data_IF_819290895718
#
_entry.id   IF_819290895718
#
_cell.length_a   1.000
_cell.length_b   1.000
_cell.length_c   1.000
_cell.angle_alpha   90.00
_cell.angle_beta   90.00
_cell.angle_gamma   90.00
#
_symmetry.space_group_name_H-M   'P 1'
#
loop_
_entity.id
_entity.type
_entity.pdbx_description
1 polymer ?
#
# COMPACT_ATOMS: atom_id res chain seq x y z
N UNK A 1 1.67 2.64 24.27
CA UNK A 1 2.59 1.22 24.06
C UNK A 1 3.98 1.32 24.89
N UNK A 2 4.25 2.51 25.95
CA UNK A 2 5.20 2.62 26.78
C UNK A 2 7.11 2.62 26.30
N UNK A 3 6.67 2.81 24.77
CA UNK A 3 8.46 2.59 23.90
C UNK A 3 8.77 3.63 23.23
N UNK A 4 9.77 3.79 23.19
CA UNK A 4 10.81 5.01 22.18
C UNK A 4 10.56 4.59 21.19
N UNK A 5 10.14 5.96 20.13
CA UNK A 5 9.41 5.82 19.19
C UNK A 5 10.29 6.60 17.97
N UNK A 6 10.79 6.39 17.05
CA UNK A 6 11.37 6.51 16.14
C UNK A 6 10.68 6.57 14.81
N UNK A 7 10.40 7.48 13.99
CA UNK A 7 9.55 7.51 12.59
C UNK A 7 10.65 8.35 11.37
N UNK A 8 10.93 7.00 10.94
CA UNK A 8 11.76 7.64 9.78
C UNK A 8 10.77 7.43 8.03
N UNK A 9 9.67 6.94 7.97
CA UNK A 9 8.79 6.79 6.83
C UNK A 9 8.50 8.13 6.43
N UNK A 10 8.91 8.18 5.04
CA UNK A 10 8.52 8.89 3.91
C UNK A 10 7.19 8.87 2.76
N UNK A 11 6.72 9.91 2.81
CA UNK A 11 5.83 9.70 2.07
C UNK A 11 6.54 9.38 0.21
N UNK A 12 6.09 8.45 -0.87
CA UNK A 12 6.77 8.14 -2.03
C UNK A 12 8.01 7.59 -1.56
N UNK A 13 8.49 7.41 -0.48
CA UNK A 13 9.81 6.59 -0.67
C UNK A 13 9.72 4.68 -1.15
N UNK A 14 10.67 4.38 -1.55
CA UNK A 14 10.92 3.30 -2.70
C UNK A 14 12.38 2.17 -1.26
N UNK A 15 12.34 1.28 -1.72
CA UNK A 15 13.23 0.57 -1.59
C UNK A 15 14.98 0.87 -1.85
N UNK A 16 14.61 1.96 -2.36
CA UNK A 16 16.51 2.16 -2.18
C UNK A 16 16.55 3.71 -1.16
N UNK A 17 15.42 4.24 -0.88
CA UNK A 17 15.27 5.14 0.25
C UNK A 17 16.24 4.81 1.44
N UNK A 18 15.81 3.77 1.73
CA UNK A 18 16.13 2.74 2.96
C UNK A 18 17.97 2.86 3.33
N UNK A 19 18.68 3.08 2.15
CA UNK A 19 20.04 3.31 2.32
C UNK A 19 20.97 4.09 1.46
N UNK A 20 19.65 5.21 1.13
CA UNK A 20 20.27 6.83 0.17
C UNK A 20 19.37 7.84 0.30
N UNK A 21 19.92 8.54 0.95
CA UNK A 21 19.02 9.93 1.04
C UNK A 21 18.29 10.34 -0.05
N UNK A 22 17.12 11.38 0.39
CA UNK A 22 16.42 11.67 -1.28
C UNK A 22 16.04 13.05 -0.62
N UNK A 23 15.67 14.04 -1.84
CA UNK A 23 15.20 15.30 -1.56
C UNK A 23 13.52 15.33 -1.30
N UNK A 24 13.33 15.91 -0.81
CA UNK A 24 11.70 16.22 -0.73
C UNK A 24 11.24 17.21 -0.20
N UNK A 25 10.08 17.79 -0.47
CA UNK A 25 9.98 19.04 -0.09
C UNK A 25 10.63 20.69 -0.24
N UNK A 26 11.73 20.27 -0.88
CA UNK A 26 13.34 21.21 -0.94
C UNK A 26 14.38 20.62 0.48
N UNK A 27 13.95 19.44 1.05
CA UNK A 27 14.86 19.27 2.32
C UNK A 27 14.99 17.55 2.16
N UNK A 28 16.46 17.55 2.39
CA UNK A 28 17.52 16.46 2.41
C UNK A 28 16.74 15.18 3.19
N UNK A 29 16.18 14.34 2.53
CA UNK A 29 15.57 12.94 3.74
C UNK A 29 17.03 12.02 4.05
N UNK A 30 17.09 11.98 5.12
CA UNK A 30 18.23 11.27 5.45
C UNK A 30 17.78 9.88 5.11
N UNK A 31 18.85 9.08 4.49
CA UNK A 31 18.58 7.37 4.26
C UNK A 31 17.81 6.80 5.73
N UNK A 32 16.65 5.99 5.13
CA UNK A 32 15.85 5.69 6.51
C UNK A 32 16.21 4.48 7.40
N UNK A 33 17.32 3.83 6.99
CA UNK A 33 18.31 2.60 8.04
C UNK A 33 19.14 3.61 9.16
N UNK A 34 19.43 5.12 8.48
CA UNK A 34 20.21 5.86 9.39
C UNK A 34 19.33 6.26 10.61
N UNK A 35 17.68 5.66 10.86
CA UNK A 35 17.45 5.56 11.50
C UNK A 35 17.49 4.52 13.05
N UNK A 36 18.53 3.35 12.58
CA UNK A 36 18.57 2.37 12.71
C UNK A 36 20.26 2.27 14.10
N UNK A 37 21.31 3.24 13.88
CA UNK A 37 22.40 3.72 14.11
C UNK A 37 22.53 3.14 15.66
N UNK A 38 21.70 3.54 16.42
CA UNK A 38 21.68 3.28 17.67
C UNK A 38 20.94 2.32 18.04
N UNK A 39 20.34 1.19 17.19
CA UNK A 39 19.87 0.14 17.34
C UNK A 39 18.27 0.25 17.66
N UNK A 40 17.52 -1.34 17.34
CA UNK A 40 16.17 -0.99 17.64
C UNK A 40 15.45 -2.61 18.53
N UNK A 41 14.79 -2.85 18.55
CA UNK A 41 14.03 -3.59 19.26
C UNK A 41 13.11 -4.22 18.48
N UNK A 42 12.23 -3.40 17.81
CA UNK A 42 10.89 -3.75 16.58
C UNK A 42 11.71 -2.93 15.96
N UNK A 43 11.06 -2.90 14.60
CA UNK A 43 11.40 -2.49 13.00
C UNK A 43 9.70 -2.72 12.61
N UNK A 44 8.87 -1.66 12.51
CA UNK A 44 8.09 -1.82 11.94
C UNK A 44 8.05 -1.11 10.61
N UNK A 45 7.93 -1.62 9.61
CA UNK A 45 7.81 -1.16 7.83
C UNK A 45 7.02 -1.77 6.92
N UNK A 46 6.65 -0.58 6.02
CA UNK A 46 5.86 -0.69 5.04
C UNK A 46 6.47 -0.46 3.67
N UNK A 47 6.92 -1.20 2.41
CA UNK A 47 7.41 -0.88 1.37
C UNK A 47 6.68 -1.67 -0.18
N UNK A 48 7.54 -0.93 -0.49
CA UNK A 48 7.22 -1.82 -2.22
C UNK A 48 6.28 -1.04 -3.31
N UNK A 49 4.83 -0.68 -2.72
CA UNK A 49 4.08 0.11 -3.58
C UNK A 49 4.49 0.83 -4.43
N UNK A 50 5.59 1.92 -4.20
CA UNK A 50 6.05 3.30 -5.15
C UNK A 50 7.16 2.34 -5.84
N UNK A 51 7.98 1.02 -5.56
CA UNK A 51 9.00 0.31 -6.29
C UNK A 51 7.92 -0.37 -7.17
N UNK A 52 6.88 -1.05 -7.30
CA UNK A 52 6.18 -1.03 -8.14
C UNK A 52 5.47 0.11 -9.34
N UNK A 53 5.44 0.95 -8.91
CA UNK A 53 4.89 2.71 -9.18
C UNK A 53 3.55 2.58 -8.72
N UNK A 54 2.91 2.11 -7.67
CA UNK A 54 1.42 1.63 -7.97
C UNK A 54 0.50 2.87 -8.20
N UNK A 55 1.09 4.26 -7.88
CA UNK A 55 0.27 5.53 -7.76
C UNK A 55 0.13 5.56 -9.28
N UNK A 56 1.14 5.85 -9.78
CA UNK A 56 1.46 6.39 -11.51
C UNK A 56 0.50 5.22 -12.17
N UNK A 57 0.77 3.89 -11.49
CA UNK A 57 -0.26 3.07 -12.12
C UNK A 57 -1.87 3.16 -12.19
N UNK A 58 -2.19 3.89 -10.75
CA UNK A 58 -3.33 3.88 -10.94
C UNK A 58 -4.03 5.08 -11.55
N UNK A 59 -2.58 6.75 -11.50
CA UNK A 59 -2.90 7.47 -12.52
C UNK A 59 -3.37 7.35 -13.85
N UNK A 60 -2.55 6.43 -14.22
CA UNK A 60 -2.79 5.28 -15.77
C UNK A 60 -4.57 5.12 -16.29
N UNK A 61 -5.05 4.34 -15.22
CA UNK A 61 -6.54 3.85 -15.13
C UNK A 61 -7.55 4.53 -14.92
N UNK A 62 -7.14 6.18 -14.87
CA UNK A 62 -8.37 6.52 -13.81
C UNK A 62 -9.12 7.18 -15.69
N UNK A 63 -10.50 6.54 -15.69
CA UNK A 63 -11.62 6.51 -16.60
C UNK A 63 -12.65 7.80 -16.31
N UNK A 64 -13.13 8.08 -17.70
CA UNK A 64 -14.10 9.41 -17.85
C UNK A 64 -15.52 9.00 -17.62
N UNK A 65 -15.74 7.43 -17.98
CA UNK A 65 -16.98 7.07 -17.93
C UNK A 65 -16.62 5.64 -16.90
N UNK A 66 -17.89 4.97 -16.55
CA UNK A 66 -17.68 3.86 -16.03
C UNK A 66 -17.04 2.82 -16.99
N UNK A 67 -17.24 2.85 -18.17
CA UNK A 67 -16.74 1.83 -19.65
C UNK A 67 -15.80 2.32 -20.02
N UNK A 68 -15.40 3.45 -19.77
CA UNK A 68 -14.30 3.95 -20.38
C UNK A 68 -14.29 5.27 -21.03
N UNK A 69 -13.17 5.99 -21.82
CA UNK A 69 -12.08 5.54 -22.01
C UNK A 69 -11.00 5.96 -20.46
N UNK A 70 -10.44 5.19 -20.75
CA UNK A 70 -8.93 6.30 -19.76
C UNK A 70 -7.88 7.09 -20.77
N UNK A 71 -7.90 8.14 -19.88
CA UNK A 71 -6.92 9.37 -20.42
C UNK A 71 -5.88 8.73 -21.13
N UNK A 72 -4.97 7.78 -20.91
CA UNK A 72 -4.32 7.20 -22.12
C UNK A 72 -5.01 6.83 -23.76
N UNK A 73 -5.98 6.70 -23.65
CA UNK A 73 -6.40 6.26 -24.81
C UNK A 73 -7.52 4.95 -24.60
N UNK A 74 -6.88 3.46 -24.30
CA UNK A 74 -7.33 2.29 -24.90
C UNK A 74 -8.83 2.71 -23.36
N UNK A 75 -9.74 1.70 -23.85
CA UNK A 75 -11.20 1.66 -22.92
C UNK A 75 -10.42 1.49 -21.40
N UNK A 76 -9.91 0.49 -21.58
CA UNK A 76 -9.54 0.06 -20.07
C UNK A 76 -8.02 0.49 -20.19
N UNK A 77 -7.31 0.26 -18.82
CA UNK A 77 -6.25 0.42 -18.72
C UNK A 77 -5.24 -1.56 -18.61
N UNK A 78 -6.11 -1.85 -18.25
CA UNK A 78 -6.01 -3.25 -18.65
C UNK A 78 -5.66 -3.31 -20.10
N UNK A 79 -6.62 -3.53 -20.78
CA UNK A 79 -6.24 -3.11 -22.33
C UNK A 79 -4.88 -3.28 -23.30
N UNK A 80 -4.27 -2.28 -22.35
CA UNK A 80 -2.68 -2.03 -22.44
C UNK A 80 -1.56 -2.92 -21.44
N UNK A 81 -1.96 -3.08 -20.43
CA UNK A 81 -0.99 -3.72 -19.11
C UNK A 81 -1.42 -5.05 -19.17
N UNK A 82 -2.19 -5.74 -19.62
CA UNK A 82 -2.49 -7.30 -19.27
C UNK A 82 -3.47 -7.32 -20.09
N UNK A 83 -3.38 -7.49 -21.84
CA UNK A 83 -4.18 -7.71 -22.78
C UNK A 83 -4.49 -9.36 -22.83
N UNK A 84 -5.53 -9.57 -23.70
CA UNK A 84 -5.71 -11.10 -23.23
C UNK A 84 -5.22 -11.69 -24.38
N UNK A 85 -4.69 -13.17 -23.67
CA UNK A 85 -3.69 -13.88 -24.56
C UNK A 85 -2.54 -13.31 -24.30
N UNK A 86 -2.12 -12.18 -23.80
CA UNK A 86 -0.99 -11.80 -23.74
C UNK A 86 -0.30 -11.77 -22.00
N UNK A 87 1.16 -10.98 -21.72
CA UNK A 87 1.70 -11.27 -20.45
C UNK A 87 0.71 -10.12 -19.74
N UNK A 88 0.75 -10.13 -18.54
CA UNK A 88 0.79 -9.18 -17.81
C UNK A 88 1.41 -8.20 -17.17
N UNK A 89 1.93 -7.29 -17.76
CA UNK A 89 2.89 -6.39 -17.48
C UNK A 89 3.59 -6.39 -15.92
N UNK A 90 2.28 -5.74 -15.15
CA UNK A 90 2.86 -5.46 -14.11
C UNK A 90 3.05 -6.82 -12.81
N UNK A 91 1.97 -7.38 -13.20
CA UNK A 91 2.32 -9.08 -12.32
C UNK A 91 3.46 -9.58 -12.84
N UNK A 92 4.09 -9.70 -13.73
CA UNK A 92 5.46 -9.78 -14.27
C UNK A 92 6.50 -9.01 -14.07
N UNK A 93 6.30 -7.69 -13.50
CA UNK A 93 6.83 -7.05 -12.53
C UNK A 93 7.12 -6.96 -11.12
N UNK A 94 6.21 -7.35 -10.68
CA UNK A 94 5.60 -7.63 -9.33
C UNK A 94 7.07 -9.20 -9.19
N UNK A 95 6.54 -10.19 -9.56
CA UNK A 95 7.31 -10.97 -9.56
C UNK A 95 8.76 -11.38 -9.76
N UNK A 96 9.18 -10.07 -10.79
CA UNK A 96 10.60 -10.40 -11.17
C UNK A 96 11.29 -8.96 -10.49
N UNK A 97 11.11 -7.72 -10.80
CA UNK A 97 12.01 -6.18 -10.25
C UNK A 97 11.49 -6.04 -8.96
N UNK A 98 10.34 -6.30 -8.55
CA UNK A 98 9.67 -5.86 -6.98
C UNK A 98 10.15 -6.94 -6.20
N UNK A 99 9.91 -8.09 -6.13
CA UNK A 99 10.14 -9.25 -5.11
C UNK A 99 11.66 -9.42 -5.26
N UNK A 100 12.61 -8.63 -6.31
CA UNK A 100 14.06 -8.69 -6.24
C UNK A 100 14.39 -7.61 -4.98
N UNK A 101 14.26 -6.66 -5.58
CA UNK A 101 13.91 -5.69 -4.44
C UNK A 101 13.53 -5.31 -2.81
N UNK A 102 12.37 -6.15 -2.87
CA UNK A 102 12.09 -6.16 -1.57
C UNK A 102 12.82 -7.79 -1.09
N UNK A 103 13.26 -8.36 -1.46
CA UNK A 103 14.27 -9.26 -0.56
C UNK A 103 15.80 -8.98 -0.42
N UNK A 104 15.57 -7.79 -1.13
CA UNK A 104 17.06 -6.85 -0.62
C UNK A 104 17.19 -5.91 0.30
N UNK A 105 15.63 -5.19 0.64
CA UNK A 105 15.53 -4.60 1.76
C UNK A 105 15.09 -4.98 2.89
N UNK A 106 14.70 -5.79 2.70
CA UNK A 106 14.64 -6.66 3.93
C UNK A 106 15.83 -7.37 4.23
N UNK A 107 16.80 -7.59 3.71
CA UNK A 107 18.19 -8.39 3.90
C UNK A 107 19.33 -6.62 4.71
N UNK A 108 18.86 -5.17 3.69
CA UNK A 108 19.27 -4.72 4.63
C UNK A 108 18.79 -4.18 5.97
N UNK A 109 17.44 -4.10 5.91
CA UNK A 109 16.84 -3.90 7.18
C UNK A 109 17.48 -5.20 8.51
N UNK A 110 17.53 -6.45 7.90
CA UNK A 110 18.00 -7.52 9.34
C UNK A 110 19.73 -6.95 9.34
N UNK A 111 20.47 -7.01 8.24
CA UNK A 111 21.84 -6.29 8.20
C UNK A 111 22.00 -4.96 9.20
N UNK A 112 21.01 -3.95 9.22
CA UNK A 112 20.82 -2.94 9.85
C UNK A 112 20.63 -3.29 11.48
N UNK A 113 19.85 -4.05 12.05
CA UNK A 113 19.65 -4.37 12.70
C UNK A 113 19.02 -5.99 13.14
N UNK A 114 20.50 -6.46 13.29
CA UNK A 114 20.40 -8.22 13.77
C UNK A 114 19.48 -8.64 14.44
N UNK A 115 19.41 -7.68 15.50
CA UNK A 115 19.13 -8.47 16.97
C UNK A 115 17.45 -7.67 16.83
N UNK A 116 16.73 -6.99 15.81
CA UNK A 116 15.25 -6.18 15.84
C UNK A 116 14.27 -7.55 15.43
N UNK A 117 13.23 -7.35 15.59
CA UNK A 117 11.99 -8.07 15.52
C UNK A 117 11.62 -7.26 14.05
N UNK A 118 11.48 -7.88 13.60
CA UNK A 118 11.00 -7.46 12.52
C UNK A 118 10.01 -7.52 11.79
N UNK A 119 8.76 -6.69 11.01
CA UNK A 119 7.11 -6.57 11.07
C UNK A 119 7.28 -6.02 9.92
N UNK A 120 7.10 -6.71 8.55
CA UNK A 120 6.23 -6.38 7.80
C UNK A 120 5.06 -6.09 7.72
N UNK A 121 4.62 -5.00 7.19
CA UNK A 121 3.21 -4.21 7.64
C UNK A 121 2.68 -4.38 5.45
N UNK A 122 1.26 -5.24 5.41
CA UNK A 122 0.71 -5.33 4.22
C UNK A 122 0.28 -3.59 4.66
N UNK A 123 -0.68 -3.62 2.66
CA UNK A 123 -1.28 -2.54 2.82
C UNK A 123 -2.75 -2.70 2.96
N UNK A 124 -3.47 -1.29 3.99
CA UNK A 124 -4.73 -1.58 3.98
C UNK A 124 -5.64 -1.26 2.58
N UNK A 125 -6.76 -2.23 2.46
CA UNK A 125 -7.68 -2.28 1.10
C UNK A 125 -7.89 -1.13 0.51
N UNK A 126 -7.17 -0.36 -1.06
CA UNK A 126 -6.84 0.38 -1.22
C UNK A 126 -8.82 0.45 -2.07
N UNK A 127 -8.65 -0.29 -2.88
CA UNK A 127 -10.50 -0.43 -3.61
C UNK A 127 -11.52 -0.97 -2.68
N UNK A 128 -10.76 -1.98 -2.68
CA UNK A 128 -11.96 -3.33 -2.24
C UNK A 128 -11.51 -5.01 -2.47
N UNK A 129 -12.04 -5.89 -2.03
CA UNK A 129 -11.93 -7.28 -2.46
C UNK A 129 -12.16 -7.20 -4.15
N UNK A 130 -11.96 -7.65 -4.79
CA UNK A 130 -11.99 -7.82 -6.13
C UNK A 130 -13.66 -8.50 -6.64
N UNK A 131 -13.80 -9.38 -5.63
CA UNK A 131 -14.81 -10.31 -5.34
C UNK A 131 -15.88 -9.25 -4.48
N UNK A 132 -16.00 -8.51 -4.04
CA UNK A 132 -16.72 -7.79 -3.60
C UNK A 132 -16.77 -6.30 -3.42
N UNK A 133 -16.04 -5.93 -4.79
CA UNK A 133 -16.74 -4.15 -5.35
C UNK A 133 -18.38 -4.13 -5.29
N UNK A 134 -18.71 -2.41 -5.19
CA UNK A 134 -20.16 -2.84 -4.93
C UNK A 134 -20.77 -3.16 -6.87
N UNK A 135 -22.05 -3.52 -6.54
CA UNK A 135 -22.29 -4.34 -8.16
C UNK A 135 -22.91 -3.10 -8.62
N UNK A 136 -22.84 -2.25 -8.37
CA UNK A 136 -22.98 -0.58 -9.70
C UNK A 136 -21.42 0.23 -10.01
N UNK A 137 -20.64 -0.93 -9.71
CA UNK A 137 -19.33 -0.49 -10.06
C UNK A 137 -18.49 0.72 -9.27
N UNK A 138 -17.74 0.88 -9.02
CA UNK A 138 -16.65 1.85 -7.93
C UNK A 138 -17.20 2.95 -8.49
N UNK A 139 -16.96 3.51 -9.86
CA UNK A 139 -17.27 5.05 -10.58
C UNK A 139 -18.70 5.25 -9.90
N UNK A 140 -19.45 4.26 -10.18
CA UNK A 140 -20.92 5.03 -9.85
C UNK A 140 -21.17 4.83 -8.11
N UNK A 141 -20.50 3.94 -7.82
CA UNK A 141 -20.81 4.14 -6.32
C UNK A 141 -21.09 5.05 -5.71
N UNK A 142 -19.45 5.82 -5.95
CA UNK A 142 -18.32 7.17 -5.55
C UNK A 142 -18.90 8.20 -6.11
N UNK A 143 -20.08 8.40 -7.21
CA UNK A 143 -19.94 9.72 -7.97
C UNK A 143 -20.66 10.73 -7.28
N UNK A 144 -20.87 10.74 -6.47
CA UNK A 144 -21.48 11.79 -5.39
C UNK A 144 -21.16 11.94 -3.77
N UNK A 145 -20.20 11.12 -4.17
CA UNK A 145 -19.48 11.47 -2.74
C UNK A 145 -18.60 12.51 -2.71
N UNK A 146 -18.75 12.85 -1.33
CA UNK A 146 -18.22 14.15 -1.22
C UNK A 146 -17.12 14.10 0.16
N UNK A 147 -17.25 13.25 0.98
CA UNK A 147 -16.84 13.09 2.18
C UNK A 147 -15.27 12.56 1.69
N UNK A 148 -15.61 11.20 1.42
CA UNK A 148 -14.92 10.37 0.90
C UNK A 148 -13.88 10.84 -0.37
N UNK A 149 -14.28 11.13 -0.92
CA UNK A 149 -14.18 11.29 -2.63
C UNK A 149 -14.73 10.11 -3.49
N UNK A 150 -14.38 10.45 -4.78
CA UNK A 150 -14.51 9.67 -5.92
C UNK A 150 -13.81 8.71 -6.23
N UNK A 151 -13.81 7.65 -7.04
CA UNK A 151 -12.89 6.40 -7.30
C UNK A 151 -13.32 6.46 -8.89
N UNK A 152 -12.57 6.95 -9.82
CA UNK A 152 -12.49 7.61 -11.02
C UNK A 152 -11.94 6.29 -12.04
N UNK A 153 -12.12 4.78 -11.92
CA UNK A 153 -12.12 3.91 -12.25
C UNK A 153 -13.43 3.38 -12.73
N UNK A 154 -12.95 2.48 -14.38
CA UNK A 154 -13.71 1.50 -14.64
C UNK A 154 -13.84 0.05 -13.94
N UNK A 155 -14.95 -0.82 -13.78
CA UNK A 155 -15.12 -1.67 -13.19
C UNK A 155 -13.67 -2.73 -13.14
N UNK A 156 -13.72 -3.00 -14.50
CA UNK A 156 -12.49 -3.93 -15.04
C UNK A 156 -11.28 -3.15 -14.25
N UNK A 157 -10.72 -2.05 -14.47
CA UNK A 157 -9.67 -1.58 -14.40
C UNK A 157 -9.50 -1.73 -12.38
N UNK A 158 -10.97 -1.62 -12.06
CA UNK A 158 -10.62 -1.33 -10.41
C UNK A 158 -10.63 -2.78 -9.88
N UNK A 159 -11.21 -3.85 -10.25
CA UNK A 159 -11.16 -4.86 -9.88
C UNK A 159 -9.09 -5.76 -10.59
N UNK A 160 -8.83 -5.65 -11.43
CA UNK A 160 -7.58 -5.91 -12.01
C UNK A 160 -6.60 -5.15 -10.82
N UNK A 161 -6.57 -3.97 -10.63
CA UNK A 161 -5.68 -3.18 -9.71
C UNK A 161 -5.94 -3.73 -8.26
N UNK A 162 -7.38 -3.96 -7.50
CA UNK A 162 -7.28 -4.75 -6.46
C UNK A 162 -6.82 -6.40 -6.04
N UNK A 163 -6.84 -6.68 -7.33
CA UNK A 163 -5.89 -7.99 -7.72
C UNK A 163 -4.24 -7.66 -8.07
N UNK A 164 -4.08 -6.51 -8.26
CA UNK A 164 -1.90 -6.27 -8.18
C UNK A 164 -2.27 -6.09 -6.73
N UNK A 165 -2.97 -5.53 -5.77
CA UNK A 165 -2.85 -5.08 -4.89
C UNK A 165 -2.36 -6.01 -3.94
N UNK A 166 -3.01 -7.37 -4.20
CA UNK A 166 -3.17 -8.36 -3.49
C UNK A 166 -1.84 -9.46 -3.56
N UNK A 167 -1.67 -9.14 -4.55
CA UNK A 167 -0.03 -9.85 -5.21
C UNK A 167 1.22 -9.33 -5.10
N UNK A 168 0.49 -7.69 -5.03
CA UNK A 168 1.87 -6.83 -4.06
C UNK A 168 1.75 -7.44 -2.38
N UNK A 169 1.00 -7.44 -1.75
CA UNK A 169 0.92 -7.73 -0.42
C UNK A 169 1.53 -9.55 -0.31
N UNK A 170 1.42 -10.08 -1.13
CA UNK A 170 1.74 -11.63 -1.18
C UNK A 170 3.29 -11.87 -1.14
N UNK A 171 3.64 -11.01 -2.41
CA UNK A 171 5.16 -10.64 -2.37
C UNK A 171 5.86 -9.80 -1.41
N UNK A 172 5.59 -9.15 -0.78
CA UNK A 172 6.05 -8.57 0.90
C UNK A 172 5.92 -9.61 1.63
N UNK A 173 4.78 -10.62 1.97
CA UNK A 173 4.74 -11.64 2.84
C UNK A 173 5.61 -12.75 2.54
N UNK A 174 5.74 -12.66 1.40
CA UNK A 174 7.08 -13.88 1.09
C UNK A 174 8.43 -13.00 1.63
N UNK A 175 8.91 -11.99 0.54
CA UNK A 175 10.23 -11.70 1.31
C UNK A 175 10.61 -10.97 2.64
N UNK A 176 9.35 -11.13 3.75
CA UNK A 176 9.66 -10.83 5.04
C UNK A 176 9.40 -12.18 5.49
N UNK A 177 9.14 -13.20 5.22
CA UNK A 177 8.97 -14.52 5.70
C UNK A 177 10.67 -15.24 4.82
N UNK A 178 10.97 -14.91 3.97
CA UNK A 178 12.65 -15.37 3.78
C UNK A 178 13.53 -14.47 4.28
N UNK A 179 13.19 -13.59 5.14
CA UNK A 179 14.15 -12.65 5.97
C UNK A 179 14.11 -12.79 7.16
N UNK A 180 13.13 -14.10 7.94
CA UNK A 180 12.65 -14.49 9.54
C UNK A 180 12.10 -13.05 9.64
N UNK A 181 11.43 -12.10 8.80
CA UNK A 181 10.73 -10.72 9.66
C UNK A 181 8.83 -11.85 9.20
N UNK A 182 8.41 -11.00 10.61
CA UNK A 182 7.09 -11.44 10.57
C UNK A 182 6.08 -10.10 9.82
N UNK A 183 5.07 -11.26 9.39
CA UNK A 183 4.17 -10.58 7.82
C UNK A 183 2.79 -10.24 9.07
N UNK A 184 2.48 -8.74 8.80
CA UNK A 184 0.63 -8.32 9.12
C UNK A 184 0.34 -7.71 8.19
N UNK A 185 -0.71 -8.35 7.90
CA UNK A 185 -1.75 -8.86 6.82
C UNK A 185 -3.14 -7.45 7.14
N UNK A 186 -2.75 -6.59 6.96
CA UNK A 186 -3.99 -5.70 6.85
C UNK A 186 -5.30 -5.17 5.71
N UNK A 187 -4.75 -6.41 4.63
CA UNK A 187 -5.91 -6.34 3.28
C UNK A 187 -7.25 -6.87 3.92
N UNK A 188 -6.79 -8.19 4.38
CA UNK A 188 -7.82 -9.09 4.53
C UNK A 188 -8.87 -8.50 5.04
N UNK A 189 -9.01 -7.95 6.87
CA UNK A 189 -9.18 -7.54 7.53
C UNK A 189 -10.33 -6.08 7.31
N UNK A 190 -9.73 -5.35 5.97
CA UNK A 190 -10.05 -3.98 5.93
C UNK A 190 -10.82 -4.30 4.14
N UNK A 191 -10.76 -5.58 3.99
CA UNK A 191 -11.94 -5.77 2.74
C UNK A 191 -12.87 -5.08 2.17
N UNK A 192 -13.69 -4.71 3.26
CA UNK A 192 -15.17 -3.95 2.73
C UNK A 192 -15.10 -2.46 2.94
N UNK A 193 -13.45 -1.94 3.11
CA UNK A 193 -13.39 -0.76 3.92
C UNK A 193 -12.34 -0.05 2.59
N UNK A 194 -12.22 -0.58 1.33
CA UNK A 194 -11.75 0.02 0.30
C UNK A 194 -12.52 1.14 -0.27
N UNK A 195 -11.58 2.50 -0.73
CA UNK A 195 -12.19 3.45 -1.12
C UNK A 195 -13.69 3.64 -2.32
N UNK A 196 -13.61 2.22 -2.74
CA UNK A 196 -15.15 2.28 -3.67
C UNK A 196 -16.64 1.80 -2.71
N UNK A 197 -16.25 1.62 -1.05
CA UNK A 197 -17.27 2.00 -0.35
C UNK A 197 -18.34 3.06 0.03
N UNK A 198 -17.08 4.48 -0.52
CA UNK A 198 -18.16 5.62 -0.36
C UNK A 198 -18.20 5.69 0.80
N UNK A 199 -18.97 6.99 0.75
CA UNK A 199 -19.36 7.91 1.82
C UNK A 199 -20.66 7.02 2.18
N UNK A 200 -21.19 5.62 1.36
CA UNK A 200 -22.56 4.94 2.01
C UNK A 200 -22.12 3.75 3.14
N UNK A 201 -20.84 3.44 2.76
CA UNK A 201 -20.15 2.26 3.66
C UNK A 201 -19.01 3.02 4.82
N UNK A 202 -18.38 2.45 5.27
CA UNK A 202 -17.10 2.68 6.35
C UNK A 202 -15.71 2.70 5.43
N UNK A 203 -15.62 3.66 4.44
CA UNK A 203 -14.74 3.46 3.60
C UNK A 203 -13.17 4.10 4.45
N UNK A 204 -12.19 3.49 4.72
CA UNK A 204 -10.75 3.53 5.39
C UNK A 204 -9.52 4.14 4.46
N UNK A 205 -10.03 4.44 2.98
CA UNK A 205 -8.71 4.34 2.08
C UNK A 205 -10.01 6.10 1.63
N UNK A 206 -8.85 6.67 1.21
CA UNK A 206 -9.68 8.21 0.44
C UNK A 206 -10.17 8.06 -1.03
N UNK A 207 -10.81 8.16 -1.23
CA UNK A 207 -11.27 8.61 -3.02
C UNK A 207 -10.21 9.71 -3.32
N UNK A 208 -10.58 10.55 -4.81
CA UNK A 208 -10.27 11.67 -5.17
C UNK A 208 -11.28 13.01 -5.05
N UNK A 209 -10.49 13.83 -4.93
CA UNK A 209 -11.27 15.77 -4.43
C UNK A 209 -12.34 15.12 -3.08
N UNK A 210 -11.70 14.60 -2.42
CA UNK A 210 -12.65 13.97 -1.11
C UNK A 210 -12.57 15.25 -0.23
N UNK A 211 -13.13 15.66 1.06
CA UNK A 211 -13.10 17.26 1.91
C UNK A 211 -12.77 16.22 3.52
N UNK A 212 -12.51 15.61 3.29
CA UNK A 212 -11.79 14.86 4.39
C UNK A 212 -9.91 15.21 4.75
N UNK A 213 -9.30 15.74 3.55
CA UNK A 213 -8.22 16.53 3.86
C UNK A 213 -6.97 15.47 3.17
N UNK A 214 -7.63 14.10 2.58
CA UNK A 214 -6.62 13.13 2.39
C UNK A 214 -5.92 13.01 1.37
N UNK A 215 -4.65 12.43 1.48
CA UNK A 215 -4.16 11.99 -0.29
C UNK A 215 -4.70 10.95 -0.42
N UNK A 216 -5.21 10.98 -1.78
CA UNK A 216 -5.65 9.87 -2.55
C UNK A 216 -5.89 8.46 -2.25
N UNK A 217 -6.37 7.87 -2.57
CA UNK A 217 -6.37 6.31 -1.92
C UNK A 217 -5.15 5.96 -1.46
N UNK A 218 -5.17 6.73 -0.25
CA UNK A 218 -4.26 6.91 1.44
C UNK A 218 -5.08 6.21 2.26
N UNK A 219 -4.78 5.49 3.57
CA UNK A 219 -5.62 5.67 4.86
C UNK A 219 -6.59 7.18 4.84
N UNK A 220 -7.61 7.18 5.04
CA UNK A 220 -8.21 8.50 6.10
C UNK A 220 -7.75 8.89 7.61
N UNK A 221 -8.71 9.31 8.01
CA UNK A 221 -9.01 9.59 9.32
C UNK A 221 -9.48 8.23 10.50
N UNK A 222 -10.47 7.35 9.68
CA UNK A 222 -10.53 5.87 10.04
C UNK A 222 -9.85 5.16 9.55
N UNK A 223 -9.31 5.24 8.66
CA UNK A 223 -8.08 3.87 8.37
C UNK A 223 -6.73 4.38 9.12
N UNK A 224 -6.60 5.53 9.33
CA UNK A 224 -5.16 5.94 10.12
C UNK A 224 -5.48 5.28 11.75
N UNK A 225 -6.87 5.45 12.37
CA UNK A 225 -7.62 4.83 13.53
C UNK A 225 -7.31 3.82 14.00
N UNK A 226 -7.55 2.71 13.25
CA UNK A 226 -7.88 1.49 12.30
C UNK A 226 -6.45 1.03 12.67
N UNK A 227 -5.67 1.49 11.51
CA UNK A 227 -3.96 0.68 11.65
C UNK A 227 -3.45 1.15 12.98
N UNK A 228 -3.24 2.44 13.53
CA UNK A 228 -2.89 2.66 14.97
C UNK A 228 -3.13 1.68 16.03
N UNK A 229 -4.00 0.95 15.92
CA UNK A 229 -4.84 -0.20 16.72
C UNK A 229 -4.38 -1.18 16.60
N UNK A 230 -4.25 -1.46 15.05
CA UNK A 230 -3.53 -2.71 14.85
C UNK A 230 -2.01 -2.67 15.52
N UNK A 231 -0.63 -1.39 14.82
CA UNK A 231 -0.09 -1.35 15.41
C UNK A 231 0.54 -1.02 16.69
N UNK A 232 -0.83 -1.15 17.52
CA UNK A 232 -0.69 -0.71 18.74
C UNK A 232 -0.59 -2.45 19.54
N UNK A 233 -1.26 -3.35 18.85
CA UNK A 233 -1.83 -4.57 19.46
C UNK A 233 -0.50 -5.40 18.60
N UNK A 234 0.40 -5.24 17.55
CA UNK A 234 1.56 -5.60 17.46
C UNK A 234 2.70 -5.36 17.66
N UNK A 235 2.83 -3.99 18.51
CA UNK A 235 4.07 -3.56 19.69
C UNK A 235 3.59 -3.93 20.78
N UNK A 236 2.83 -4.22 21.57
CA UNK A 236 1.98 -5.33 22.84
C UNK A 236 3.07 -6.64 22.43
N UNK A 237 2.56 -7.51 21.26
CA UNK A 237 3.01 -8.28 21.37
C UNK A 237 4.21 -8.85 21.15
N UNK A 238 5.26 -7.87 20.03
CA UNK A 238 6.59 -7.95 19.87
C UNK A 238 7.16 -7.63 21.06
N UNK A 239 6.65 -6.45 22.25
CA UNK A 239 7.10 -6.28 23.45
C UNK A 239 7.02 -7.26 24.30
N UNK A 240 5.96 -7.99 24.41
CA UNK A 240 5.32 -9.50 25.21
C UNK A 240 6.85 -10.63 24.99
N UNK A 241 7.17 -10.59 23.50
CA UNK A 241 7.84 -11.50 23.01
C UNK A 241 9.44 -11.79 23.42
N UNK A 242 9.87 -10.12 23.39
CA UNK A 242 11.01 -9.25 24.28
C UNK A 242 11.15 -9.18 25.59
N UNK A 243 9.87 -9.53 26.77
CA UNK A 243 9.91 -10.00 27.49
C UNK A 243 9.81 -8.59 28.52
N UNK A 244 9.04 -7.77 28.22
CA UNK A 244 9.01 -6.52 28.35
C UNK A 244 7.23 -5.70 28.62
#
# INVERSE_FOLDING_TARGET
>A
VGAELVDAACDGATTADLAAPRERGGETVPAQLASLADGADVVLVRLGGNDLGFPALVGGCLARDPEGPVAAGPTTCVDALAPAGGTDAVRARIDGEVATRLGEAFGRIRAAAPHARIVALGYLTVLGDPDALPAEGCLRATATSTVNGQVLLADRDAAWLAGIQRELDDAIARAAADAGARFVDQETPTATHGACAGDAGDAYVAGLGGSAGDVPLHPNAAGLDWESDVLTGVLWEEGAALGR
#
